data_IF_412235826003
#
_entry.id   IF_412235826003
#
_cell.length_a   1.000
_cell.length_b   1.000
_cell.length_c   1.000
_cell.angle_alpha   90.00
_cell.angle_beta   90.00
_cell.angle_gamma   90.00
#
_symmetry.space_group_name_H-M   'P 1'
#
loop_
_entity.id
_entity.type
_entity.pdbx_description
1 polymer ?
#
# COMPACT_ATOMS: atom_id res chain seq x y z
N UNK A 1 17.54 -24.22 -18.08
CA UNK A 1 17.24 -23.29 -18.69
C UNK A 1 16.63 -21.68 -18.10
N UNK A 2 15.59 -22.48 -16.48
CA UNK A 2 14.79 -20.95 -15.96
C UNK A 2 15.92 -20.94 -15.06
N UNK A 3 16.77 -21.12 -14.59
CA UNK A 3 17.61 -21.37 -13.58
C UNK A 3 19.05 -20.04 -14.75
N UNK A 4 18.83 -20.21 -15.48
CA UNK A 4 19.55 -19.01 -16.69
C UNK A 4 19.43 -17.46 -16.71
N UNK A 5 17.70 -17.89 -17.21
CA UNK A 5 16.93 -16.53 -17.09
C UNK A 5 16.93 -15.76 -15.81
N UNK A 6 16.78 -16.86 -14.34
CA UNK A 6 16.98 -15.85 -12.91
C UNK A 6 18.18 -15.54 -12.88
N UNK A 7 18.99 -15.76 -13.15
CA UNK A 7 20.33 -15.63 -12.75
C UNK A 7 20.82 -14.21 -13.83
N UNK A 8 20.14 -14.44 -14.97
CA UNK A 8 19.97 -13.28 -15.71
C UNK A 8 19.41 -12.14 -15.13
N UNK A 9 18.35 -12.09 -15.10
CA UNK A 9 17.21 -11.02 -14.42
C UNK A 9 17.91 -10.51 -12.84
N UNK A 10 18.69 -11.73 -11.97
CA UNK A 10 19.52 -11.17 -11.02
C UNK A 10 19.93 -10.63 -10.97
N UNK A 11 21.32 -10.29 -12.45
CA UNK A 11 22.56 -9.42 -12.54
C UNK A 11 22.19 -8.12 -13.24
N UNK A 12 21.07 -8.42 -13.93
CA UNK A 12 20.31 -7.40 -14.41
C UNK A 12 19.89 -6.51 -13.43
N UNK A 13 19.53 -7.13 -12.47
CA UNK A 13 18.38 -6.02 -11.44
C UNK A 13 19.97 -5.59 -10.49
N UNK A 14 21.08 -6.18 -9.98
CA UNK A 14 22.00 -5.69 -9.70
C UNK A 14 22.80 -5.16 -10.28
N UNK A 15 23.45 -5.49 -11.58
CA UNK A 15 23.59 -4.47 -12.52
C UNK A 15 23.01 -2.92 -12.38
N UNK A 16 22.12 -3.12 -12.71
CA UNK A 16 20.95 -2.00 -12.44
C UNK A 16 21.13 -1.00 -11.69
N UNK A 17 21.14 -2.03 -10.40
CA UNK A 17 20.77 -1.21 -8.89
C UNK A 17 22.55 -0.65 -8.45
N UNK A 18 23.40 -1.15 -8.91
CA UNK A 18 25.23 -0.96 -8.66
C UNK A 18 25.17 0.45 -9.90
N UNK A 19 24.37 0.31 -10.95
CA UNK A 19 24.72 1.08 -12.09
C UNK A 19 23.98 2.49 -11.43
N UNK A 20 23.12 2.35 -10.83
CA UNK A 20 22.27 3.34 -10.81
C UNK A 20 22.02 3.79 -9.33
N UNK A 21 23.55 3.60 -8.41
CA UNK A 21 23.71 4.24 -7.50
C UNK A 21 24.81 4.96 -7.48
N UNK A 22 25.45 4.39 -8.49
CA UNK A 22 26.97 4.84 -8.76
C UNK A 22 27.19 5.80 -9.99
N UNK A 23 25.69 5.82 -11.24
CA UNK A 23 25.59 6.79 -12.34
C UNK A 23 24.82 7.74 -11.60
N UNK A 24 24.57 9.30 -11.18
CA UNK A 24 23.49 10.32 -11.01
C UNK A 24 22.63 10.49 -12.35
N UNK A 25 23.12 9.25 -13.58
CA UNK A 25 22.56 9.72 -14.64
C UNK A 25 22.28 8.19 -15.38
N UNK A 26 21.19 8.49 -14.40
CA UNK A 26 19.90 7.24 -15.54
C UNK A 26 19.39 8.45 -16.18
N UNK A 27 20.08 8.33 -17.86
CA UNK A 27 18.81 9.40 -19.03
C UNK A 27 17.69 9.22 -18.41
N UNK A 28 16.59 10.22 -17.88
CA UNK A 28 15.10 10.56 -17.67
C UNK A 28 14.49 9.74 -18.61
N UNK A 29 15.21 9.53 -19.98
CA UNK A 29 14.48 8.94 -20.87
C UNK A 29 14.16 7.53 -20.75
N UNK A 30 15.27 6.17 -19.92
CA UNK A 30 15.16 5.00 -19.96
C UNK A 30 14.38 4.58 -18.73
N UNK A 31 14.35 5.92 -17.95
CA UNK A 31 13.08 5.79 -16.38
C UNK A 31 11.76 6.22 -16.58
N UNK A 32 11.99 6.98 -17.87
CA UNK A 32 10.39 7.14 -18.10
C UNK A 32 9.78 6.23 -19.35
N UNK A 33 10.80 5.27 -19.74
CA UNK A 33 10.35 4.49 -20.81
C UNK A 33 9.55 2.83 -20.03
N UNK A 34 10.56 2.72 -19.01
CA UNK A 34 10.23 1.63 -17.98
C UNK A 34 9.07 1.95 -17.19
N UNK A 35 8.81 3.19 -17.15
CA UNK A 35 7.43 3.54 -16.20
C UNK A 35 6.24 3.89 -17.11
N UNK A 36 6.88 4.27 -18.11
CA UNK A 36 5.78 3.96 -19.42
C UNK A 36 5.06 2.53 -19.97
N UNK A 37 6.12 1.81 -19.67
CA UNK A 37 5.99 -0.05 -20.31
C UNK A 37 4.85 -0.53 -18.95
N UNK A 38 5.46 0.22 -17.73
CA UNK A 38 4.22 -1.07 -16.57
C UNK A 38 3.58 0.17 -16.52
N UNK A 39 3.33 1.41 -16.79
CA UNK A 39 2.05 1.86 -16.74
C UNK A 39 0.95 1.67 -18.04
N UNK A 40 1.74 1.07 -19.13
CA UNK A 40 0.92 0.43 -20.20
C UNK A 40 0.13 -0.86 -19.84
N UNK A 41 1.19 -1.33 -18.97
CA UNK A 41 0.43 -3.17 -18.32
C UNK A 41 -0.87 -2.74 -18.00
N UNK A 42 -0.68 -1.50 -16.92
CA UNK A 42 -1.00 -1.64 -15.74
C UNK A 42 -2.85 -1.37 -16.46
N UNK A 43 -2.45 -0.22 -17.41
CA UNK A 43 -3.83 0.19 -17.95
C UNK A 43 -5.39 -0.45 -18.21
N UNK A 44 -4.60 -2.18 -18.95
CA UNK A 44 -5.76 -2.40 -18.77
C UNK A 44 -6.46 -3.13 -17.60
N UNK A 45 -5.13 -3.74 -16.30
CA UNK A 45 -5.92 -3.58 -15.37
C UNK A 45 -7.17 -2.33 -14.51
N UNK A 46 -7.10 -1.42 -14.68
CA UNK A 46 -7.47 -0.19 -14.21
C UNK A 46 -9.14 -0.08 -15.39
N UNK A 47 -8.56 -0.67 -16.91
CA UNK A 47 -10.11 -0.85 -17.37
C UNK A 47 -11.10 -1.94 -16.75
N UNK A 48 -10.64 -2.13 -15.20
CA UNK A 48 -11.64 -3.56 -14.95
C UNK A 48 -12.17 -2.76 -13.28
N UNK A 49 -11.69 -1.56 -12.31
CA UNK A 49 -11.82 -1.11 -11.47
C UNK A 49 -13.42 -0.92 -11.88
N UNK A 50 -13.91 -1.11 -10.70
CA UNK A 50 -15.29 -0.35 -10.74
C UNK A 50 -14.86 1.14 -10.31
N UNK A 51 -15.10 2.29 -11.07
CA UNK A 51 -15.12 3.68 -10.58
C UNK A 51 -16.00 4.24 -9.58
N UNK A 52 -15.65 5.30 -8.75
CA UNK A 52 -16.20 6.42 -7.87
C UNK A 52 -15.73 7.62 -7.92
N UNK A 53 -15.74 8.76 -7.61
CA UNK A 53 -16.09 9.76 -7.97
C UNK A 53 -16.66 11.20 -6.73
N UNK A 54 -15.37 11.43 -6.62
CA UNK A 54 -15.21 12.23 -5.66
C UNK A 54 -15.04 13.94 -5.95
N UNK A 55 -15.69 14.95 -6.22
CA UNK A 55 -16.00 15.92 -6.86
C UNK A 55 -15.18 17.46 -5.67
N UNK A 56 -13.76 17.53 -6.43
CA UNK A 56 -13.37 18.46 -5.76
C UNK A 56 -13.53 20.43 -6.36
N UNK A 57 -14.44 21.21 -5.76
CA UNK A 57 -14.94 22.18 -6.37
C UNK A 57 -13.55 22.87 -6.75
N UNK A 58 -13.39 24.36 -7.30
CA UNK A 58 -12.02 24.94 -7.34
C UNK A 58 -10.93 24.40 -7.95
N UNK A 59 -10.39 23.61 -8.03
CA UNK A 59 -9.85 22.22 -8.00
C UNK A 59 -8.41 22.64 -7.47
N UNK A 60 -7.28 23.78 -8.08
CA UNK A 60 -5.96 24.08 -7.86
C UNK A 60 -6.16 24.73 -6.88
N UNK A 61 -6.77 25.68 -6.11
CA UNK A 61 -6.98 26.36 -5.58
C UNK A 61 -7.28 25.67 -3.85
N UNK A 62 -8.43 24.87 -3.85
CA UNK A 62 -8.66 23.60 -2.64
C UNK A 62 -7.55 22.81 -2.80
N UNK A 63 -6.77 22.09 -3.86
CA UNK A 63 -5.63 21.40 -3.80
C UNK A 63 -4.32 22.18 -2.55
N UNK A 64 -4.08 23.34 -2.67
CA UNK A 64 -3.54 23.69 -1.52
C UNK A 64 -3.92 24.12 -0.17
N UNK A 65 -5.05 23.83 -0.02
CA UNK A 65 -5.58 23.72 1.51
C UNK A 65 -6.09 22.66 1.54
N UNK A 66 -5.21 21.53 2.52
CA UNK A 66 -5.37 20.72 3.52
C UNK A 66 -6.96 20.63 3.92
N UNK A 67 -6.96 21.29 4.86
CA UNK A 67 -8.29 21.42 5.77
C UNK A 67 -9.56 21.62 4.74
N UNK A 68 -9.61 22.08 4.15
CA UNK A 68 -10.52 22.61 3.07
C UNK A 68 -11.12 21.53 1.99
N UNK A 69 -10.03 20.59 1.59
CA UNK A 69 -9.88 19.29 1.16
C UNK A 69 -10.76 18.36 2.22
N UNK A 70 -10.36 18.35 3.37
CA UNK A 70 -10.42 17.60 4.08
C UNK A 70 -12.01 17.75 4.29
N UNK A 71 -12.72 18.98 4.19
CA UNK A 71 -14.31 19.20 4.90
C UNK A 71 -14.93 18.73 3.38
N UNK A 72 -14.58 19.02 2.19
CA UNK A 72 -14.87 18.45 0.98
C UNK A 72 -15.15 17.34 0.53
N UNK A 73 -13.81 16.46 1.17
CA UNK A 73 -13.41 14.85 0.66
C UNK A 73 -14.65 14.23 1.96
N UNK A 74 -14.52 14.31 3.18
CA UNK A 74 -14.95 14.04 4.32
C UNK A 74 -16.78 12.84 4.18
N UNK A 75 -17.56 13.85 3.62
CA UNK A 75 -18.86 13.58 3.64
C UNK A 75 -18.97 12.99 2.40
N UNK A 76 -18.41 12.64 0.95
CA UNK A 76 -18.45 12.37 0.22
C UNK A 76 -17.64 10.72 0.01
N UNK A 77 -16.79 10.98 0.65
CA UNK A 77 -16.08 9.64 0.91
C UNK A 77 -16.64 8.62 1.80
N UNK A 78 -17.45 9.30 2.85
CA UNK A 78 -17.99 8.52 4.18
C UNK A 78 -19.53 8.22 3.08
N UNK A 79 -20.21 8.44 2.48
CA UNK A 79 -21.34 7.77 1.65
C UNK A 79 -20.43 7.00 0.91
N UNK A 80 -19.46 6.90 0.20
CA UNK A 80 -18.63 5.74 -0.61
C UNK A 80 -18.62 4.12 0.47
N UNK A 81 -18.10 5.05 1.47
CA UNK A 81 -17.42 3.65 2.65
C UNK A 81 -18.44 2.76 3.07
N UNK A 82 -19.67 3.24 3.04
CA UNK A 82 -21.00 2.62 3.33
C UNK A 82 -21.50 1.26 2.89
N UNK A 83 -20.98 1.58 1.79
CA UNK A 83 -20.43 0.03 0.89
C UNK A 83 -19.53 -0.89 1.11
N UNK A 84 -18.63 -0.27 2.11
CA UNK A 84 -16.95 -1.27 1.97
C UNK A 84 -16.72 -1.29 3.56
N UNK A 85 -16.57 -2.93 3.98
CA UNK A 85 -16.58 -3.74 5.25
C UNK A 85 -14.74 -2.98 5.88
N UNK A 86 -15.62 -2.82 7.50
CA UNK A 86 -14.44 -2.86 7.89
C UNK A 86 -13.48 -4.49 8.24
N UNK A 87 -11.91 -3.54 7.70
CA UNK A 87 -11.09 -4.76 7.42
C UNK A 87 -10.58 -5.10 5.93
N UNK A 88 -11.36 -4.23 4.85
CA UNK A 88 -10.97 -4.28 3.30
C UNK A 88 -9.45 -3.34 3.46
N UNK A 89 -9.09 -4.05 2.38
CA UNK A 89 -7.82 -3.20 1.93
C UNK A 89 -7.34 -2.29 0.92
N UNK A 90 -7.17 -1.17 1.35
CA UNK A 90 -6.82 0.10 0.53
C UNK A 90 -5.70 0.29 0.07
N UNK A 91 -5.25 0.13 -1.33
CA UNK A 91 -3.96 0.34 -1.69
C UNK A 91 -3.75 1.54 -2.58
N UNK A 92 -2.61 2.01 -2.53
CA UNK A 92 -2.27 3.16 -3.41
C UNK A 92 -0.96 2.80 -4.19
N UNK A 93 -1.39 3.74 -5.55
CA UNK A 93 -0.41 3.62 -6.64
C UNK A 93 0.32 4.67 -6.54
N UNK A 94 1.58 5.45 -6.03
CA UNK A 94 2.26 6.63 -6.07
C UNK A 94 2.84 6.53 -7.26
N UNK A 95 2.64 7.53 -7.97
CA UNK A 95 3.29 7.94 -9.63
C UNK A 95 4.45 8.75 -8.83
N UNK A 96 4.78 9.77 -7.98
CA UNK A 96 5.18 10.68 -8.36
C UNK A 96 6.71 10.73 -7.21
N UNK A 97 6.65 9.69 -6.24
CA UNK A 97 7.47 9.02 -5.56
C UNK A 97 8.92 8.25 -6.61
N UNK A 98 9.94 8.43 -6.77
CA UNK A 98 10.84 7.81 -7.63
C UNK A 98 11.06 6.34 -6.55
N UNK A 99 11.38 6.58 -5.48
CA UNK A 99 11.08 4.71 -5.10
C UNK A 99 10.13 4.06 -5.18
N UNK A 100 8.75 4.58 -4.77
CA UNK A 100 7.59 4.03 -5.42
C UNK A 100 7.68 3.35 -6.89
N UNK A 101 8.16 4.12 -7.26
CA UNK A 101 7.87 3.71 -8.76
C UNK A 101 8.79 2.70 -9.32
N UNK A 102 10.04 2.69 -8.67
CA UNK A 102 11.53 1.51 -8.59
C UNK A 102 10.89 0.67 -7.89
N UNK A 103 10.12 0.58 -6.52
CA UNK A 103 9.08 -0.77 -5.74
C UNK A 103 8.78 -0.99 -6.73
N UNK A 104 7.34 -0.81 -7.49
CA UNK A 104 6.83 -0.63 -8.40
C UNK A 104 7.07 -1.90 -9.96
N UNK A 105 7.93 -1.27 -10.45
CA UNK A 105 8.80 -1.97 -11.27
C UNK A 105 9.41 -3.16 -10.90
N UNK A 106 10.34 -3.08 -9.71
CA UNK A 106 11.20 -4.46 -9.05
C UNK A 106 10.02 -5.61 -8.63
N UNK A 107 8.94 -5.50 -8.46
CA UNK A 107 7.98 -6.07 -7.65
C UNK A 107 6.69 -6.84 -8.83
N UNK A 108 7.07 -5.71 -10.27
CA UNK A 108 6.00 -5.54 -11.51
C UNK A 108 4.48 -5.62 -11.03
N UNK A 109 4.33 -5.25 -10.29
CA UNK A 109 2.89 -4.71 -9.91
C UNK A 109 2.41 -3.07 -10.09
N UNK A 110 1.21 -2.73 -9.71
CA UNK A 110 0.42 -1.60 -9.94
C UNK A 110 0.41 -0.90 -8.54
N UNK A 111 0.74 -1.18 -7.53
CA UNK A 111 0.70 -0.70 -6.03
C UNK A 111 1.64 -0.82 -5.47
N UNK A 112 2.30 0.56 -5.09
CA UNK A 112 3.56 0.64 -3.87
C UNK A 112 3.13 0.64 -2.29
N UNK A 113 1.62 0.83 -2.13
CA UNK A 113 1.27 0.59 -0.04
C UNK A 113 0.08 0.14 -0.14
N UNK A 114 -0.05 -0.35 0.91
CA UNK A 114 -1.06 -0.35 1.11
C UNK A 114 -1.43 -0.35 2.76
N UNK A 115 -3.07 -0.33 3.18
CA UNK A 115 -3.57 -0.25 4.49
C UNK A 115 -4.73 -0.80 4.71
N UNK A 116 -5.36 -1.10 5.75
CA UNK A 116 -6.44 -1.98 6.01
C UNK A 116 -7.18 -0.48 6.66
N UNK A 117 -8.70 -0.70 5.70
CA UNK A 117 -10.22 0.15 6.20
C UNK A 117 -10.16 -0.17 7.30
N UNK A 118 -10.79 0.89 8.12
CA UNK A 118 -11.53 0.81 9.46
C UNK A 118 -12.73 1.72 9.07
N UNK A 119 -13.93 1.20 9.18
CA UNK A 119 -15.46 2.21 9.35
C UNK A 119 -15.32 3.09 10.37
N UNK A 120 -15.95 4.19 10.57
CA UNK A 120 -16.75 5.08 11.01
C UNK A 120 -16.95 3.93 12.94
N UNK A 121 -16.50 4.58 13.93
CA UNK A 121 -17.14 4.19 15.10
C UNK A 121 -16.81 3.25 14.75
N UNK A 122 -15.49 1.99 14.77
CA UNK A 122 -14.69 1.23 14.81
C UNK A 122 -14.54 0.67 16.32
N UNK A 123 -14.03 1.57 16.87
CA UNK A 123 -13.38 1.43 18.55
C UNK A 123 -14.90 1.50 19.48
N UNK A 124 -15.65 2.17 19.08
CA UNK A 124 -17.09 2.26 19.84
C UNK A 124 -16.57 3.34 20.85
N UNK A 125 -15.66 3.94 20.15
CA UNK A 125 -15.49 5.33 20.99
C UNK A 125 -15.78 7.13 20.71
N UNK A 126 -17.24 6.79 19.80
CA UNK A 126 -17.99 8.02 19.17
C UNK A 126 -17.20 8.41 18.11
N UNK A 127 -16.17 8.09 17.60
CA UNK A 127 -15.60 8.94 16.47
C UNK A 127 -16.34 8.27 15.28
N UNK A 128 -16.87 9.19 14.55
CA UNK A 128 -17.56 9.54 12.89
C UNK A 128 -16.27 9.20 11.82
N UNK A 129 -15.37 9.44 11.93
CA UNK A 129 -14.39 9.22 10.88
C UNK A 129 -14.15 8.05 10.63
N UNK A 130 -13.62 8.12 9.19
CA UNK A 130 -13.23 6.54 8.61
C UNK A 130 -11.62 6.76 9.05
N UNK A 131 -11.13 5.77 9.80
CA UNK A 131 -9.60 5.56 9.81
C UNK A 131 -9.34 4.19 8.80
N UNK A 132 -8.01 4.23 8.54
CA UNK A 132 -7.31 3.27 8.63
C UNK A 132 -5.66 3.33 9.24
N UNK A 133 -5.33 1.72 9.25
CA UNK A 133 -4.41 1.32 10.00
C UNK A 133 -3.30 0.92 8.84
N UNK A 134 -2.28 1.32 9.37
CA UNK A 134 -0.98 0.64 8.33
C UNK A 134 0.55 0.99 8.97
N UNK A 135 1.30 0.37 8.09
CA UNK A 135 2.70 0.48 8.87
C UNK A 135 3.39 1.52 7.30
N UNK A 136 3.67 2.64 7.45
CA UNK A 136 4.25 3.53 6.27
C UNK A 136 5.33 4.40 7.42
N UNK A 137 6.45 4.89 6.76
CA UNK A 137 7.77 5.50 7.03
C UNK A 137 7.33 6.71 6.98
N UNK A 138 6.43 7.31 5.95
CA UNK A 138 5.28 8.40 5.88
C UNK A 138 4.24 8.96 6.96
N UNK A 139 5.18 9.55 7.95
CA UNK A 139 3.97 9.91 8.83
C UNK A 139 3.14 11.55 8.51
N UNK A 140 2.09 11.55 8.15
CA UNK A 140 1.14 12.71 8.32
C UNK A 140 1.25 13.63 9.23
N UNK A 141 0.26 12.87 10.51
CA UNK A 141 0.05 13.45 11.82
C UNK A 141 0.46 12.67 13.12
N UNK A 142 1.49 11.48 13.09
CA UNK A 142 1.89 10.91 14.22
C UNK A 142 3.39 10.93 14.08
N UNK A 143 3.83 11.79 15.75
CA UNK A 143 5.27 10.99 15.86
C UNK A 143 5.42 9.35 16.52
N UNK A 144 4.80 8.56 16.06
CA UNK A 144 5.00 7.10 16.18
C UNK A 144 5.92 6.53 15.60
N UNK A 145 7.11 6.17 15.52
CA UNK A 145 7.74 5.12 14.84
C UNK A 145 7.07 3.68 13.88
N UNK A 146 6.12 3.35 14.76
CA UNK A 146 5.57 2.07 14.46
C UNK A 146 4.13 2.38 13.47
N UNK A 147 3.88 1.05 13.32
CA UNK A 147 2.14 0.96 12.73
C UNK A 147 1.37 1.74 13.46
N UNK A 148 0.77 2.32 13.13
CA UNK A 148 -0.66 3.49 13.87
C UNK A 148 -1.78 3.47 12.68
N UNK A 149 -2.84 3.94 13.27
CA UNK A 149 -3.99 4.62 12.28
C UNK A 149 -4.14 6.09 12.51
N UNK A 150 -4.92 6.43 11.17
CA UNK A 150 -4.43 7.62 10.85
C UNK A 150 -6.45 7.80 10.14
N UNK A 151 -6.73 9.07 10.36
CA UNK A 151 -8.17 9.16 9.72
C UNK A 151 -7.52 9.59 8.06
N UNK A 152 -8.55 8.57 7.12
CA UNK A 152 -8.53 8.11 5.69
C UNK A 152 -8.39 9.28 4.93
N UNK A 153 -9.54 10.37 5.64
CA UNK A 153 -10.22 12.13 4.69
C UNK A 153 -8.57 12.64 4.81
N UNK A 154 -7.63 12.99 6.05
CA UNK A 154 -6.44 13.63 6.21
C UNK A 154 -5.50 13.32 5.73
N UNK A 155 -5.49 11.97 5.57
CA UNK A 155 -4.25 11.13 4.82
C UNK A 155 -4.31 11.42 2.95
N UNK A 156 -5.63 11.40 2.98
CA UNK A 156 -5.76 11.53 1.49
C UNK A 156 -6.01 12.73 0.70
N UNK A 157 -6.58 13.77 1.73
CA UNK A 157 -6.13 15.02 1.39
C UNK A 157 -4.70 15.49 1.40
N UNK A 158 -3.86 14.90 2.08
CA UNK A 158 -2.28 15.35 2.49
C UNK A 158 -1.89 15.28 1.02
N UNK A 159 -2.08 13.50 0.36
CA UNK A 159 -1.65 13.11 -0.09
C UNK A 159 -1.75 13.09 -1.70
N UNK A 160 -2.74 13.95 -1.82
CA UNK A 160 -3.71 14.59 -3.30
C UNK A 160 -2.78 16.02 -3.38
N UNK A 161 -2.82 16.71 -2.21
CA UNK A 161 -1.69 17.81 -2.39
C UNK A 161 -0.25 17.38 -2.34
N UNK A 162 -0.17 16.65 -1.93
CA UNK A 162 1.71 16.25 -2.16
C UNK A 162 1.66 15.50 -3.71
N UNK A 163 1.18 14.74 -3.82
CA UNK A 163 1.38 13.82 -5.03
C UNK A 163 0.36 13.95 -5.55
N UNK A 164 -0.05 14.45 -6.67
CA UNK A 164 -1.51 14.63 -7.44
C UNK A 164 -1.46 13.05 -8.27
N UNK A 165 -0.45 12.78 -8.63
CA UNK A 165 -0.64 11.67 -9.43
C UNK A 165 -0.91 10.22 -8.70
N UNK A 166 -1.32 10.40 -7.75
CA UNK A 166 -1.72 9.07 -7.09
C UNK A 166 -2.66 8.46 -7.65
N UNK A 167 -3.14 7.16 -7.34
CA UNK A 167 -4.57 6.62 -7.60
C UNK A 167 -4.67 5.66 -6.25
N UNK A 168 -5.74 5.20 -6.25
CA UNK A 168 -6.18 5.16 -4.74
C UNK A 168 -7.59 3.60 -5.11
N UNK A 169 -7.23 2.98 -4.48
CA UNK A 169 -8.23 1.52 -4.47
C UNK A 169 -8.79 1.11 -3.15
N UNK A 170 -10.39 0.16 -3.45
CA UNK A 170 -10.44 -0.41 -2.47
C UNK A 170 -10.56 -1.76 -2.69
N UNK A 171 -10.16 -2.55 -1.73
CA UNK A 171 -10.51 -4.48 -2.38
C UNK A 171 -11.41 -4.83 -0.93
N UNK A 172 -13.01 -4.41 -0.99
CA UNK A 172 -14.01 -4.81 -0.18
C UNK A 172 -13.52 -6.70 0.18
N UNK A 173 -13.62 -6.73 1.36
CA UNK A 173 -13.95 -7.96 1.45
C UNK A 173 -15.31 -8.70 1.11
N UNK A 174 -15.30 -9.71 0.44
CA UNK A 174 -15.94 -10.72 -0.07
C UNK A 174 -17.54 -10.82 0.77
N UNK A 175 -17.16 -11.03 1.90
CA UNK A 175 -18.26 -11.43 3.32
C UNK A 175 -17.17 -10.16 4.68
N UNK A 176 -18.23 -9.80 5.17
CA UNK A 176 -18.58 -8.90 6.42
C UNK A 176 -17.74 -9.39 7.76
N UNK A 177 -16.29 -8.76 7.81
CA UNK A 177 -15.90 -9.69 9.40
C UNK A 177 -16.98 -9.95 10.28
N UNK A 178 -16.66 -11.14 10.75
CA UNK A 178 -17.98 -11.70 11.94
C UNK A 178 -17.47 -11.23 13.28
N UNK A 179 -18.18 -10.54 14.39
CA UNK A 179 -18.29 -10.10 15.52
C UNK A 179 -17.13 -10.35 16.13
N UNK A 180 -16.74 -11.81 16.05
CA UNK A 180 -15.02 -12.47 16.30
C UNK A 180 -13.66 -11.68 16.10
N UNK A 181 -14.23 -12.32 14.73
CA UNK A 181 -12.86 -11.15 13.97
C UNK A 181 -13.17 -9.72 14.20
N UNK A 182 -13.96 -9.27 14.32
CA UNK A 182 -13.93 -7.80 14.41
C UNK A 182 -13.12 -7.27 15.51
N UNK A 183 -14.04 -7.90 16.74
CA UNK A 183 -12.87 -8.09 17.84
C UNK A 183 -11.26 -8.26 17.97
N UNK A 184 -10.88 -9.10 17.01
CA UNK A 184 -9.35 -9.59 16.77
C UNK A 184 -8.71 -8.48 16.09
N UNK A 185 -9.46 -8.26 15.60
CA UNK A 185 -8.96 -6.69 14.46
C UNK A 185 -8.44 -5.74 15.21
N UNK A 186 -9.49 -5.07 15.97
CA UNK A 186 -8.98 -4.00 17.66
C UNK A 186 -8.29 -4.60 18.38
N UNK A 187 -7.84 -5.97 18.92
CA UNK A 187 -6.72 -6.66 19.35
C UNK A 187 -5.61 -6.77 18.62
N UNK A 188 -5.34 -7.13 17.37
CA UNK A 188 -4.18 -7.37 17.01
C UNK A 188 -3.56 -5.58 16.44
N UNK A 189 -4.84 -4.56 16.11
CA UNK A 189 -4.17 -3.19 15.90
C UNK A 189 -3.21 -2.62 17.14
N UNK A 190 -4.45 -2.73 18.57
CA UNK A 190 -3.57 -2.38 19.40
C UNK A 190 -2.47 -2.70 20.01
N UNK A 191 -2.24 -4.71 19.25
CA UNK A 191 -0.88 -5.08 20.03
C UNK A 191 0.35 -4.54 19.23
N UNK A 192 -0.11 -4.24 17.75
CA UNK A 192 0.35 -3.52 17.05
C UNK A 192 1.40 -2.44 17.24
N UNK A 193 0.52 -1.78 17.89
CA UNK A 193 1.01 0.17 18.18
C UNK A 193 1.88 -0.26 19.31
N UNK A 194 1.37 -1.19 20.46
CA UNK A 194 2.21 -1.31 21.45
C UNK A 194 3.38 -1.92 21.36
N UNK A 195 3.56 -2.88 20.12
CA UNK A 195 5.01 -3.32 19.99
C UNK A 195 5.91 -2.03 19.24
N UNK A 196 6.47 -1.03 20.32
CA UNK A 196 7.53 -0.34 20.37
C UNK A 196 8.80 -0.60 19.59
N UNK A 197 9.05 -1.89 19.15
CA UNK A 197 10.08 -2.21 18.65
C UNK A 197 10.37 -2.49 17.09
N UNK A 198 9.36 -1.75 16.69
CA UNK A 198 9.06 -2.06 15.29
C UNK A 198 10.27 -0.95 14.17
N UNK A 199 10.62 -1.20 13.62
CA UNK A 199 11.82 -0.28 12.56
C UNK A 199 11.20 -0.29 11.41
N UNK A 200 11.01 0.49 10.00
CA UNK A 200 10.51 0.38 9.08
C UNK A 200 11.75 0.54 8.14
N UNK A 201 11.79 -0.29 7.22
CA UNK A 201 12.76 -0.55 6.39
C UNK A 201 13.22 0.40 5.32
N UNK A 202 14.36 0.94 4.83
CA UNK A 202 14.40 1.38 3.46
C UNK A 202 13.91 0.67 2.49
N UNK A 203 13.70 1.66 1.39
CA UNK A 203 13.03 0.97 0.30
C UNK A 203 13.63 -0.22 -0.31
N UNK A 204 15.15 -0.27 -0.17
CA UNK A 204 15.75 -1.26 -0.57
C UNK A 204 16.29 -2.37 0.07
N UNK A 205 15.90 -2.20 1.51
CA UNK A 205 15.67 -3.49 2.35
C UNK A 205 14.49 -3.95 2.50
N UNK A 206 13.41 -3.27 2.08
CA UNK A 206 12.28 -4.16 2.26
C UNK A 206 12.05 -4.35 0.22
N UNK A 207 12.49 -3.81 -0.36
CA UNK A 207 12.46 -4.42 -1.77
C UNK A 207 13.38 -6.46 -2.07
N UNK A 208 14.52 -6.11 -1.08
CA UNK A 208 15.47 -7.15 -1.22
C UNK A 208 15.03 -7.82 -0.47
N UNK A 209 14.70 -7.44 1.27
CA UNK A 209 13.68 -8.67 1.67
C UNK A 209 12.36 -9.49 1.32
N UNK A 210 11.65 -8.70 0.51
CA UNK A 210 10.47 -9.29 -0.60
C UNK A 210 10.80 -9.90 -1.89
N UNK A 211 12.27 -9.61 -2.79
CA UNK A 211 12.59 -10.32 -3.26
C UNK A 211 13.33 -11.87 -3.05
N UNK A 212 14.10 -11.68 -1.73
CA UNK A 212 14.78 -12.96 -1.51
C UNK A 212 13.44 -14.08 -0.77
N UNK A 213 12.80 -13.19 -0.49
CA UNK A 213 11.77 -14.16 0.18
C UNK A 213 10.99 -14.63 -0.47
N UNK A 214 10.71 -14.17 -1.79
CA UNK A 214 9.91 -14.76 -3.20
C UNK A 214 10.28 -15.30 -4.08
N UNK A 215 11.74 -15.24 -4.64
CA UNK A 215 12.10 -15.98 -5.37
C UNK A 215 13.70 -16.78 -5.31
N UNK A 216 14.17 -16.07 -4.06
CA UNK A 216 16.00 -16.48 -3.74
C UNK A 216 15.94 -17.09 -2.27
N UNK A 217 14.89 -18.00 -2.07
CA UNK A 217 15.39 -18.42 -0.79
C UNK A 217 16.21 -18.63 -0.16
N UNK A 218 16.84 -19.48 -1.32
CA UNK A 218 18.56 -20.29 -1.25
C UNK A 218 19.22 -19.06 -0.78
N UNK A 219 19.69 -18.00 -1.11
CA UNK A 219 20.12 -16.89 -0.84
C UNK A 219 20.05 -16.28 0.43
N UNK A 220 18.92 -16.81 1.18
CA UNK A 220 18.50 -15.90 2.80
C UNK A 220 19.98 -15.97 3.79
N UNK A 221 20.88 -17.63 3.39
CA UNK A 221 21.95 -17.26 4.46
C UNK A 221 22.73 -16.68 4.02
N UNK A 222 22.84 -15.72 2.52
CA UNK A 222 24.01 -15.02 2.15
C UNK A 222 23.25 -13.73 2.52
N UNK A 223 22.16 -12.93 2.49
CA UNK A 223 21.99 -11.98 2.73
C UNK A 223 21.55 -11.77 4.53
N UNK A 224 22.63 -11.32 4.98
CA UNK A 224 22.44 -10.78 6.32
C UNK A 224 21.55 -9.13 6.25
N UNK A 225 20.20 -9.35 6.41
CA UNK A 225 19.61 -8.03 7.28
C UNK A 225 19.20 -8.03 8.66
N UNK A 226 19.98 -7.22 9.08
CA UNK A 226 20.53 -7.22 10.54
C UNK A 226 19.27 -7.13 11.14
N UNK A 227 18.51 -7.90 12.06
CA UNK A 227 17.13 -8.23 12.88
C UNK A 227 15.88 -7.69 12.15
N UNK A 228 15.66 -8.58 11.03
CA UNK A 228 14.78 -8.96 9.92
C UNK A 228 13.00 -8.85 11.05
N UNK A 229 13.53 -9.72 11.72
CA UNK A 229 12.26 -9.61 12.66
C UNK A 229 11.86 -8.90 13.48
N UNK A 230 12.23 -7.82 13.10
CA UNK A 230 12.01 -6.05 13.74
C UNK A 230 11.74 -5.44 13.06
N UNK A 231 11.64 -5.52 11.62
CA UNK A 231 11.37 -4.85 10.55
C UNK A 231 9.54 -4.67 10.33
N UNK A 232 9.21 -3.91 9.98
CA UNK A 232 7.87 -4.06 10.00
C UNK A 232 7.34 -2.99 8.41
N UNK A 233 6.27 -3.39 7.51
CA UNK A 233 6.11 -2.53 6.69
C UNK A 233 4.51 -2.98 5.97
N UNK A 234 4.33 -2.01 5.08
CA UNK A 234 2.18 -2.17 5.13
C UNK A 234 1.70 -3.26 4.40
N UNK A 235 2.78 -3.84 3.56
CA UNK A 235 2.35 -5.39 3.51
C UNK A 235 2.39 -6.52 4.27
N UNK A 236 3.58 -6.79 4.99
CA UNK A 236 3.34 -7.82 6.58
C UNK A 236 2.38 -7.96 7.51
N UNK A 237 1.90 -6.07 7.54
CA UNK A 237 1.15 -5.90 8.67
C UNK A 237 -0.37 -6.28 8.02
N UNK A 238 -0.46 -5.95 7.43
CA UNK A 238 -1.88 -6.61 6.63
C UNK A 238 -2.06 -7.91 6.29
N UNK A 239 -0.84 -8.39 5.95
CA UNK A 239 -1.15 -9.94 6.02
C UNK A 239 -1.18 -10.75 7.60
N UNK A 240 -0.39 -10.11 8.32
CA UNK A 240 -0.50 -10.62 9.92
C UNK A 240 -1.49 -10.36 10.04
N UNK A 241 -2.09 -9.57 10.05
CA UNK A 241 -3.51 -9.21 10.49
C UNK A 241 -4.33 -10.16 10.05
N UNK A 242 -4.59 -10.58 8.49
CA UNK A 242 -5.63 -11.55 8.15
C UNK A 242 -5.24 -12.51 8.43
N UNK A 243 -3.71 -13.14 8.98
CA UNK A 243 -3.49 -14.38 9.59
C UNK A 243 -4.29 -14.21 10.57
N UNK A 244 -4.32 -13.47 11.82
CA UNK A 244 -4.74 -13.58 13.42
C UNK A 244 -6.24 -13.54 13.05
N UNK A 245 -6.84 -12.64 11.87
CA UNK A 245 -8.22 -13.56 11.41
C UNK A 245 -9.03 -14.02 11.42
N UNK A 246 -7.77 -15.42 10.70
CA UNK A 246 -8.00 -16.88 10.14
C UNK A 246 -8.87 -16.62 8.84
N UNK A 247 -8.46 -15.49 8.39
CA UNK A 247 -8.88 -15.00 6.57
C UNK A 247 -7.56 -15.81 5.95
N UNK A 248 -6.28 -15.80 6.42
CA UNK A 248 -5.46 -16.07 5.31
C UNK A 248 -4.24 -17.22 5.88
N UNK A 249 -3.75 -18.11 4.99
CA UNK A 249 -3.13 -19.37 5.72
C UNK A 249 -2.03 -18.92 6.72
N UNK A 250 -1.68 -19.11 7.63
CA UNK A 250 -0.71 -19.03 8.56
C UNK A 250 0.56 -19.47 8.27
N UNK A 251 0.57 -19.96 6.98
CA UNK A 251 2.02 -20.33 6.51
C UNK A 251 2.30 -19.35 5.32
N UNK A 252 1.49 -18.69 4.81
CA UNK A 252 1.54 -17.24 3.80
C UNK A 252 3.18 -17.08 4.63
N UNK A 253 3.84 -16.62 3.67
CA UNK A 253 5.72 -15.79 4.68
C UNK A 253 4.88 -14.36 4.36
N UNK A 254 4.79 -13.54 5.72
CA UNK A 254 4.50 -12.09 5.43
C UNK A 254 6.00 -10.96 4.86
N UNK A 255 7.20 -11.57 5.52
CA UNK A 255 7.66 -10.94 4.13
C UNK A 255 8.33 -11.42 2.79
N UNK A 256 7.30 -12.21 2.21
CA UNK A 256 7.51 -12.57 1.35
C UNK A 256 5.72 -11.86 0.51
N UNK A 257 5.61 -10.61 1.12
CA UNK A 257 3.93 -10.42 0.85
C UNK A 257 4.44 -9.02 0.42
N UNK A 258 3.93 -8.18 -0.62
CA UNK A 258 3.28 -7.03 -0.97
C UNK A 258 1.93 -6.64 -1.23
N UNK A 259 1.93 -5.16 -1.60
CA UNK A 259 0.89 -4.79 -2.14
C UNK A 259 -0.04 -5.27 -3.12
N UNK A 260 1.00 -5.95 -3.94
CA UNK A 260 0.09 -6.36 -5.47
C UNK A 260 -0.74 -7.90 -4.93
N UNK A 261 0.00 -8.70 -3.76
CA UNK A 261 -0.54 -9.64 -3.30
C UNK A 261 -2.07 -9.56 -3.02
N UNK A 262 -3.03 -8.31 -2.64
CA UNK A 262 -3.96 -8.32 -2.80
C UNK A 262 -5.35 -7.74 -3.84
N UNK A 263 -4.24 -7.94 -4.78
CA UNK A 263 -5.18 -7.39 -5.98
C UNK A 263 -5.94 -8.47 -6.42
N UNK A 264 -7.18 -8.23 -7.76
CA UNK A 264 -7.85 -9.26 -8.20
C UNK A 264 -7.68 -10.68 -8.59
N UNK A 265 -5.73 -10.67 -9.05
CA UNK A 265 -5.61 -11.52 -9.68
C UNK A 265 -5.01 -13.09 -8.34
N UNK A 266 -4.86 -12.03 -6.90
CA UNK A 266 -3.62 -13.37 -6.26
C UNK A 266 -4.60 -13.40 -4.67
N UNK A 267 -5.79 -12.96 -4.58
CA UNK A 267 -6.73 -13.15 -3.28
C UNK A 267 -8.27 -13.02 -3.46
N UNK A 268 -8.67 -14.81 -3.19
CA UNK A 268 -9.83 -14.90 -3.19
C UNK A 268 -10.90 -14.05 -2.43
N UNK A 269 -10.28 -13.59 -0.75
CA UNK A 269 -10.91 -12.99 0.20
C UNK A 269 -11.72 -11.75 -0.32
N UNK A 270 -10.92 -10.89 -1.60
CA UNK A 270 -11.70 -9.60 -1.66
C UNK A 270 -13.11 -9.55 -2.82
N UNK A 271 -13.72 -8.63 -2.67
CA UNK A 271 -14.23 -8.47 -4.04
C UNK A 271 -13.70 -7.49 -5.47
N UNK A 272 -14.26 -7.30 -5.92
CA UNK A 272 -14.05 -6.35 -7.66
C UNK A 272 -12.75 -5.32 -7.20
N UNK A 273 -12.40 -4.57 -7.24
CA UNK A 273 -11.19 -3.75 -7.20
C UNK A 273 -12.39 -1.92 -7.74
N UNK A 274 -12.32 -1.09 -6.22
CA UNK A 274 -13.69 0.13 -6.27
C UNK A 274 -12.15 1.22 -6.26
N UNK A 275 -11.61 1.48 -7.73
CA UNK A 275 -11.12 2.92 -8.12
C UNK A 275 -12.03 4.26 -7.35
N UNK A 276 -11.21 5.22 -6.51
CA UNK A 276 -11.78 6.07 -6.07
C UNK A 276 -10.62 7.11 -7.52
N UNK A 277 -11.47 8.14 -7.94
CA UNK A 277 -11.06 9.36 -8.78
C UNK A 277 -11.24 10.34 -7.96
N UNK A 278 -10.52 11.44 -7.83
CA UNK A 278 -10.84 12.51 -7.71
C UNK A 278 -10.98 13.65 -8.50
N UNK A 279 -12.11 14.02 -8.87
CA UNK A 279 -12.48 15.01 -10.41
C UNK A 279 -12.82 16.15 -10.05
N UNK A 280 -11.58 17.09 -10.41
CA UNK A 280 -11.58 18.18 -9.96
C UNK A 280 -12.31 19.57 -10.91
N UNK A 281 -13.36 19.99 -10.04
CA UNK A 281 -14.49 20.94 -10.76
C UNK A 281 -13.24 21.88 -11.55
N UNK A 282 -13.97 22.81 -12.97
CA UNK A 282 -13.21 24.01 -13.52
C UNK A 282 -14.32 25.09 -12.60
#
# INVERSE_FOLDING_TARGET
MENVYLFLNLSIIIFFYIYFYQQKSFSNLTKNLIIILTNIKDKKCWGKCKKVYIDIPNGEETLKNVEELERVINPQLKEILKSINSGSVFLIQNNTDATSMLFRVGLNGRFSHCAMLLQPNFFNDGNQEPLMFQAAGEKIDSKNTGPDIHFLTKFLSVYMSRYPSCRYVFRDLKAPLTQEQSLKLGESICRSIKKKETRFPTNFELFWTYTTEKYFRFLIPLVHIENKENITFCSKIVTETFQFLGLLNKKINTFSTNPNDFTLSNCDIFSDEIEIIFKMGN
#
